data_IF_115740756459
#
_entry.id   IF_115740756459
#
_cell.length_a   1.000
_cell.length_b   1.000
_cell.length_c   1.000
_cell.angle_alpha   90.00
_cell.angle_beta   90.00
_cell.angle_gamma   90.00
#
_symmetry.space_group_name_H-M   'P 1'
#
loop_
_entity.id
_entity.type
_entity.pdbx_description
1 polymer ?
#
# COMPACT_ATOMS: atom_id res chain seq x y z
N UNK A 1 -12.68 58.54 -25.55
CA UNK A 1 -11.67 57.58 -24.69
C UNK A 1 -12.76 56.21 -24.42
N UNK A 2 -12.09 55.38 -24.39
CA UNK A 2 -12.07 54.13 -23.48
C UNK A 2 -13.29 53.20 -23.52
N UNK A 3 -13.48 52.07 -23.51
CA UNK A 3 -12.96 50.81 -23.32
C UNK A 3 -13.93 49.50 -23.19
N UNK A 4 -13.89 48.57 -23.68
CA UNK A 4 -13.80 46.79 -23.24
C UNK A 4 -15.17 46.26 -23.81
N UNK A 5 -14.37 45.35 -24.51
CA UNK A 5 -14.75 43.93 -25.28
C UNK A 5 -14.90 43.09 -23.79
N UNK A 6 -15.63 42.38 -23.71
CA UNK A 6 -15.61 40.97 -22.64
C UNK A 6 -16.20 39.87 -23.64
N UNK A 7 -14.98 39.04 -24.12
CA UNK A 7 -15.60 37.96 -24.51
C UNK A 7 -15.44 36.64 -23.66
N UNK A 8 -16.04 36.02 -23.38
CA UNK A 8 -16.11 34.52 -22.64
C UNK A 8 -14.55 33.67 -22.82
N UNK A 9 -14.23 32.97 -21.61
CA UNK A 9 -13.20 32.38 -21.49
C UNK A 9 -14.22 30.66 -20.94
N UNK A 10 -14.13 30.06 -22.68
CA UNK A 10 -14.71 28.64 -22.54
C UNK A 10 -13.49 27.80 -22.23
N UNK A 11 -13.36 27.30 -21.51
CA UNK A 11 -12.16 26.63 -20.81
C UNK A 11 -12.32 25.10 -21.19
N UNK A 12 -11.28 24.75 -21.97
CA UNK A 12 -11.06 23.84 -22.70
C UNK A 12 -11.56 22.53 -21.57
N UNK A 13 -11.73 21.07 -21.91
CA UNK A 13 -11.96 20.07 -21.56
C UNK A 13 -10.93 19.01 -21.44
N UNK A 14 -10.40 18.67 -20.10
CA UNK A 14 -9.51 17.39 -20.10
C UNK A 14 -8.67 16.66 -20.58
N UNK A 15 -7.48 16.25 -20.71
CA UNK A 15 -7.14 15.55 -22.16
C UNK A 15 -7.68 14.33 -22.04
N UNK A 16 -8.44 13.47 -22.96
CA UNK A 16 -8.53 11.91 -22.84
C UNK A 16 -7.59 11.66 -22.77
N UNK A 17 -7.31 10.44 -22.01
CA UNK A 17 -6.29 9.32 -21.52
C UNK A 17 -6.04 9.00 -23.10
N UNK A 18 -4.65 9.28 -23.56
CA UNK A 18 -3.59 9.29 -24.48
C UNK A 18 -3.40 7.71 -23.70
N UNK A 19 -3.43 6.50 -24.79
CA UNK A 19 -2.51 5.31 -24.13
C UNK A 19 -1.26 5.80 -24.57
N UNK A 20 -0.40 4.74 -23.85
CA UNK A 20 1.42 4.46 -24.16
C UNK A 20 1.13 3.96 -25.72
N UNK A 21 0.59 3.33 -26.30
CA UNK A 21 0.67 3.50 -28.39
C UNK A 21 0.86 5.02 -28.60
N UNK A 22 -0.15 5.98 -28.17
CA UNK A 22 -0.05 7.02 -28.72
C UNK A 22 1.31 7.76 -28.29
N UNK A 23 1.64 7.94 -27.52
CA UNK A 23 2.72 8.71 -27.04
C UNK A 23 3.92 8.17 -27.87
N UNK A 24 4.11 6.46 -28.22
CA UNK A 24 4.66 5.67 -28.40
C UNK A 24 4.88 6.42 -29.64
N UNK A 25 3.87 6.53 -30.80
CA UNK A 25 3.67 6.51 -32.14
C UNK A 25 4.29 8.06 -32.34
N UNK A 26 3.83 9.11 -31.66
CA UNK A 26 4.67 10.52 -31.86
C UNK A 26 5.93 10.51 -31.91
N UNK A 27 6.66 9.88 -30.60
CA UNK A 27 8.51 9.49 -30.79
C UNK A 27 9.04 9.33 -31.33
N UNK A 28 8.49 8.10 -32.20
CA UNK A 28 8.47 7.07 -33.64
C UNK A 28 8.67 8.08 -34.41
N UNK A 29 7.56 9.28 -34.53
CA UNK A 29 7.66 10.09 -36.17
C UNK A 29 8.60 11.27 -35.86
N UNK A 30 9.68 11.07 -34.94
CA UNK A 30 10.51 11.96 -34.99
C UNK A 30 12.06 11.81 -35.38
N UNK A 31 11.73 10.55 -35.32
CA UNK A 31 13.56 9.75 -36.34
C UNK A 31 13.41 9.31 -37.64
N UNK A 32 13.38 10.58 -38.01
CA UNK A 32 13.95 10.32 -40.06
C UNK A 32 15.18 10.15 -39.40
N UNK A 33 15.59 8.74 -40.28
CA UNK A 33 16.67 8.77 -39.89
C UNK A 33 17.29 9.44 -40.98
N UNK A 34 18.41 9.83 -40.32
CA UNK A 34 19.67 10.94 -41.06
C UNK A 34 20.65 9.95 -40.82
N UNK A 35 21.52 9.25 -42.46
CA UNK A 35 22.75 8.91 -42.24
C UNK A 35 24.31 10.01 -41.75
N UNK A 36 24.05 9.79 -40.73
CA UNK A 36 25.71 10.67 -40.16
C UNK A 36 26.72 9.77 -40.54
N UNK A 37 27.91 10.91 -41.63
CA UNK A 37 29.01 9.95 -41.44
C UNK A 37 30.06 10.66 -40.32
N UNK A 38 30.59 9.75 -39.74
CA UNK A 38 30.94 10.34 -39.00
C UNK A 38 32.74 11.19 -38.96
N UNK A 39 32.74 12.16 -38.39
CA UNK A 39 34.45 12.97 -37.90
C UNK A 39 35.63 12.44 -37.98
N UNK A 40 36.03 11.54 -38.58
CA UNK A 40 37.31 10.91 -38.77
C UNK A 40 37.99 11.15 -39.87
N UNK A 41 37.73 12.42 -40.36
CA UNK A 41 38.04 13.51 -41.22
C UNK A 41 39.00 14.83 -41.10
N UNK A 42 39.27 15.02 -39.81
CA UNK A 42 39.74 16.20 -39.66
C UNK A 42 41.60 15.73 -39.20
N UNK A 43 42.10 15.12 -39.93
CA UNK A 43 43.47 15.16 -40.04
C UNK A 43 43.96 14.97 -41.44
N UNK A 44 43.66 15.70 -42.66
CA UNK A 44 44.46 15.27 -43.83
C UNK A 44 44.07 16.61 -44.91
N UNK A 45 44.22 17.87 -44.37
CA UNK A 45 45.08 18.68 -45.14
C UNK A 45 45.87 19.75 -44.31
N UNK A 46 46.92 19.94 -44.66
CA UNK A 46 48.19 20.02 -44.39
C UNK A 46 49.37 19.19 -45.78
N UNK A 47 49.00 20.13 -46.52
CA UNK A 47 50.36 20.39 -48.05
C UNK A 47 49.18 20.09 -49.15
N UNK A 48 48.71 20.54 -49.62
CA UNK A 48 48.93 20.88 -51.07
C UNK A 48 48.16 22.17 -52.10
N UNK A 49 49.38 23.46 -51.29
CA UNK A 49 49.18 24.43 -52.86
C UNK A 49 49.59 23.80 -54.02
N UNK A 50 49.08 24.66 -55.05
CA UNK A 50 49.56 24.31 -56.47
C UNK A 50 49.22 22.60 -57.28
N UNK A 51 47.61 23.08 -57.81
CA UNK A 51 47.92 23.17 -59.44
C UNK A 51 45.84 22.95 -59.81
N UNK A 52 45.46 23.85 -60.27
CA UNK A 52 44.49 23.14 -61.17
C UNK A 52 44.92 22.04 -62.16
N UNK A 53 43.96 21.24 -61.86
CA UNK A 53 44.15 20.19 -63.09
C UNK A 53 42.56 19.78 -63.36
N UNK A 54 42.16 20.01 -64.55
CA UNK A 54 40.75 19.48 -64.49
C UNK A 54 40.50 18.22 -65.43
N UNK A 55 41.31 17.38 -64.45
CA UNK A 55 41.18 15.40 -64.34
C UNK A 55 40.40 14.71 -63.33
N UNK A 56 39.53 15.02 -62.30
CA UNK A 56 39.03 14.37 -61.16
C UNK A 56 37.61 14.41 -61.39
N UNK A 57 36.96 14.63 -62.84
CA UNK A 57 35.45 14.25 -63.13
C UNK A 57 34.35 13.41 -63.12
N UNK A 58 35.88 11.73 -62.79
CA UNK A 58 35.26 10.58 -62.63
C UNK A 58 35.48 9.80 -61.71
N UNK A 59 35.89 10.06 -60.27
CA UNK A 59 36.17 8.92 -59.34
C UNK A 59 34.70 8.62 -58.84
N UNK A 60 34.29 7.11 -58.72
CA UNK A 60 33.28 6.53 -58.09
C UNK A 60 33.07 6.90 -56.89
N UNK A 61 32.56 7.51 -56.15
CA UNK A 61 32.75 7.33 -54.42
C UNK A 61 32.43 6.26 -54.17
N UNK A 62 33.20 5.66 -52.63
CA UNK A 62 32.65 4.56 -52.39
C UNK A 62 31.60 4.59 -51.37
N UNK A 63 30.62 3.91 -52.10
CA UNK A 63 29.44 3.52 -51.14
C UNK A 63 29.57 3.01 -49.46
N UNK A 64 29.87 3.90 -48.66
CA UNK A 64 29.82 4.01 -47.20
C UNK A 64 28.60 3.39 -46.58
N UNK A 65 29.15 2.37 -46.32
CA UNK A 65 28.06 1.30 -45.52
C UNK A 65 27.08 2.15 -44.38
N UNK A 66 26.18 2.71 -44.50
CA UNK A 66 25.65 3.71 -43.25
C UNK A 66 25.53 2.81 -42.27
N UNK A 67 26.11 2.45 -41.07
CA UNK A 67 25.73 1.89 -40.12
C UNK A 67 24.87 2.99 -38.99
N UNK A 68 23.86 2.73 -38.83
CA UNK A 68 22.70 3.31 -37.90
C UNK A 68 23.27 3.32 -36.62
N UNK A 69 23.78 4.21 -36.35
CA UNK A 69 23.95 4.82 -34.88
C UNK A 69 23.26 6.14 -34.41
N UNK A 70 23.09 5.54 -32.80
CA UNK A 70 22.10 6.74 -32.53
C UNK A 70 23.16 7.74 -31.79
N UNK A 71 22.06 8.93 -32.24
CA UNK A 71 22.78 10.31 -32.04
C UNK A 71 23.16 10.50 -30.05
N UNK A 72 23.84 11.24 -29.75
CA UNK A 72 23.70 11.11 -28.55
C UNK A 72 22.73 12.23 -28.14
N UNK A 73 21.81 13.21 -28.67
CA UNK A 73 21.31 13.76 -28.57
C UNK A 73 19.95 12.87 -28.44
N UNK A 74 19.87 11.80 -29.36
CA UNK A 74 18.63 10.91 -29.56
C UNK A 74 18.80 10.13 -28.34
N UNK A 75 19.78 9.84 -27.59
CA UNK A 75 19.88 9.05 -26.74
C UNK A 75 19.68 9.66 -25.58
N UNK A 76 19.75 10.93 -25.37
CA UNK A 76 19.27 11.91 -24.21
C UNK A 76 17.69 12.63 -23.99
N UNK A 77 17.22 12.46 -25.52
CA UNK A 77 15.85 12.66 -25.31
C UNK A 77 15.17 11.82 -24.83
N UNK A 78 15.52 10.68 -25.56
CA UNK A 78 15.08 9.08 -25.54
C UNK A 78 14.88 9.02 -23.51
N UNK A 79 16.12 8.69 -23.37
CA UNK A 79 16.74 8.98 -21.76
C UNK A 79 15.43 9.76 -20.47
N UNK A 80 15.61 10.88 -21.20
CA UNK A 80 14.34 12.29 -20.43
C UNK A 80 13.30 12.18 -20.92
N UNK A 81 12.56 11.62 -21.56
CA UNK A 81 11.36 10.76 -21.85
C UNK A 81 11.04 9.84 -20.55
N UNK A 82 11.89 8.81 -21.03
CA UNK A 82 11.74 7.49 -19.97
C UNK A 82 12.03 8.21 -18.64
N UNK A 83 12.47 8.72 -18.47
CA UNK A 83 12.64 9.26 -17.05
C UNK A 83 11.78 10.06 -17.02
N UNK A 84 10.92 11.34 -17.28
CA UNK A 84 9.62 11.85 -17.07
C UNK A 84 8.74 10.59 -16.67
N UNK A 85 8.34 9.82 -18.06
CA UNK A 85 7.46 9.11 -17.49
C UNK A 85 7.52 7.79 -15.89
N UNK A 86 8.78 7.82 -15.97
CA UNK A 86 9.21 7.00 -14.81
C UNK A 86 8.75 6.92 -13.39
N UNK A 87 9.12 8.85 -13.56
CA UNK A 87 8.83 9.64 -12.11
C UNK A 87 7.62 10.15 -12.02
N UNK A 88 6.15 9.99 -13.25
CA UNK A 88 5.63 10.17 -12.85
C UNK A 88 4.60 8.59 -12.26
N UNK A 89 4.89 7.63 -12.79
CA UNK A 89 4.15 6.49 -12.66
C UNK A 89 4.93 5.07 -11.68
N UNK A 90 6.06 5.56 -11.07
CA UNK A 90 6.49 4.57 -9.96
C UNK A 90 6.34 5.14 -8.87
N UNK A 91 5.54 5.99 -8.48
CA UNK A 91 4.92 6.30 -6.97
C UNK A 91 3.38 5.72 -6.99
N UNK A 92 3.09 5.82 -7.95
CA UNK A 92 1.59 5.48 -7.74
C UNK A 92 1.47 3.65 -7.69
N UNK A 93 2.39 2.94 -8.35
CA UNK A 93 2.92 1.42 -9.06
C UNK A 93 2.76 1.19 -7.32
N UNK A 94 3.85 1.22 -6.87
CA UNK A 94 4.60 0.83 -5.82
C UNK A 94 3.64 1.72 -4.59
N UNK A 95 2.37 2.24 -4.40
CA UNK A 95 1.51 2.16 -3.57
C UNK A 95 0.35 1.21 -4.16
N UNK A 96 0.11 1.14 -5.21
CA UNK A 96 -0.64 -0.37 -5.58
C UNK A 96 -0.10 -1.28 -5.24
N UNK A 97 1.07 -1.55 -5.14
CA UNK A 97 1.26 -3.13 -4.91
C UNK A 97 1.39 -2.89 -3.28
N UNK A 98 2.06 -2.34 -2.92
CA UNK A 98 1.81 -2.66 -1.00
C UNK A 98 0.51 -2.36 -0.76
N UNK A 99 -0.76 -1.51 -1.38
CA UNK A 99 -2.19 -1.68 -0.78
C UNK A 99 -2.55 -3.33 -0.90
N UNK A 100 -2.02 -3.97 -2.06
CA UNK A 100 -2.17 -5.51 -2.70
C UNK A 100 -1.72 -6.39 -1.16
N UNK A 101 -0.28 -5.55 -1.67
CA UNK A 101 0.21 -6.70 0.00
C UNK A 101 -0.42 -7.21 1.14
N UNK A 102 -0.38 -5.70 1.46
CA UNK A 102 -1.00 -5.28 2.90
C UNK A 102 -2.53 -6.51 2.77
N UNK A 103 -3.46 -6.03 1.98
CA UNK A 103 -4.83 -7.01 2.15
C UNK A 103 -4.53 -8.60 1.60
N UNK A 104 -2.82 -9.47 1.55
CA UNK A 104 -3.32 -10.82 1.26
C UNK A 104 -2.48 -11.22 2.45
N UNK A 105 -1.78 -9.82 3.61
CA UNK A 105 -0.92 -10.64 4.84
C UNK A 105 -2.05 -10.05 5.64
N UNK A 106 -2.96 -9.45 5.32
CA UNK A 106 -4.24 -9.64 6.69
C UNK A 106 -5.30 -10.14 6.56
N UNK A 107 -5.82 -10.78 5.11
CA UNK A 107 -6.22 -11.88 4.97
C UNK A 107 -5.59 -13.32 5.82
N UNK A 108 -4.25 -13.37 5.39
CA UNK A 108 -3.95 -14.28 5.64
C UNK A 108 -3.80 -14.37 7.08
N UNK A 109 -3.50 -13.52 7.90
CA UNK A 109 -3.23 -13.30 9.30
C UNK A 109 -4.84 -13.35 9.87
N UNK A 110 -5.73 -12.91 9.28
CA UNK A 110 -7.19 -12.90 10.33
C UNK A 110 -7.40 -14.70 9.86
N UNK A 111 -7.41 -14.87 8.98
CA UNK A 111 -7.41 -16.69 8.26
C UNK A 111 -6.97 -17.25 9.36
N UNK A 112 -5.55 -16.93 9.61
CA UNK A 112 -4.81 -18.14 10.45
C UNK A 112 -5.28 -17.76 11.96
N UNK A 113 -5.46 -16.68 12.68
CA UNK A 113 -5.91 -16.25 14.05
C UNK A 113 -7.81 -17.05 14.10
N UNK A 114 -8.66 -16.89 12.76
CA UNK A 114 -9.67 -17.48 13.04
C UNK A 114 -10.02 -18.79 13.02
N UNK A 115 -8.80 -20.06 12.04
CA UNK A 115 -8.81 -21.06 12.32
C UNK A 115 -8.31 -21.99 13.71
N UNK A 116 -7.01 -20.87 13.89
CA UNK A 116 -6.74 -21.46 15.50
C UNK A 116 -7.78 -21.12 16.58
N UNK A 117 -8.41 -20.06 17.00
CA UNK A 117 -9.53 -19.72 17.73
C UNK A 117 -10.79 -20.75 17.30
N UNK A 118 -10.54 -21.64 16.07
CA UNK A 118 -11.84 -22.70 15.89
C UNK A 118 -11.57 -23.76 16.05
N UNK A 119 -10.19 -24.23 16.04
CA UNK A 119 -9.53 -25.53 16.80
C UNK A 119 -9.47 -25.51 18.41
N UNK A 120 -8.88 -24.33 18.70
CA UNK A 120 -9.12 -23.74 20.40
C UNK A 120 -10.67 -24.53 20.53
N UNK A 121 -11.52 -24.13 20.07
CA UNK A 121 -12.66 -24.24 20.30
C UNK A 121 -13.61 -25.80 20.22
N UNK A 122 -12.82 -26.52 19.33
CA UNK A 122 -13.40 -27.38 18.90
C UNK A 122 -12.57 -28.75 20.14
N UNK A 123 -11.43 -28.15 20.55
CA UNK A 123 -10.66 -28.71 21.97
C UNK A 123 -10.95 -28.53 23.08
N UNK A 124 -11.30 -27.12 23.30
CA UNK A 124 -11.45 -26.94 24.60
C UNK A 124 -13.05 -25.92 24.72
N UNK A 125 -14.22 -26.29 24.28
CA UNK A 125 -15.25 -26.23 24.08
C UNK A 125 -15.58 -24.87 23.94
N UNK A 126 -16.91 -24.19 24.18
CA UNK A 126 -17.45 -23.17 24.27
C UNK A 126 -16.26 -21.80 24.78
N UNK A 127 -16.11 -20.86 24.14
CA UNK A 127 -15.21 -19.54 24.52
C UNK A 127 -16.06 -19.42 25.91
N UNK A 128 -16.89 -18.87 26.43
CA UNK A 128 -17.64 -18.82 27.32
C UNK A 128 -16.90 -18.93 28.75
N UNK A 129 -16.90 -20.59 28.43
CA UNK A 129 -16.41 -21.36 29.63
C UNK A 129 -14.79 -21.31 29.94
N UNK A 130 -14.13 -20.40 29.07
CA UNK A 130 -12.91 -20.61 29.03
C UNK A 130 -12.41 -19.50 30.54
N UNK A 131 -13.35 -19.04 30.81
CA UNK A 131 -12.50 -17.78 31.66
C UNK A 131 -13.54 -18.15 33.04
N UNK A 132 -12.69 -17.69 34.57
CA UNK A 132 -12.92 -17.66 35.63
C UNK A 132 -12.83 -16.36 36.34
N UNK A 133 -13.05 -15.32 36.06
CA UNK A 133 -12.59 -14.36 36.51
C UNK A 133 -13.05 -13.24 35.49
N UNK A 134 -12.98 -11.89 35.95
CA UNK A 134 -13.17 -10.48 35.52
C UNK A 134 -11.53 -9.82 35.10
N UNK A 135 -10.08 -10.79 35.49
CA UNK A 135 -9.09 -9.85 35.41
C UNK A 135 -8.99 -10.01 33.95
N UNK A 136 -8.66 -8.72 33.34
CA UNK A 136 -8.42 -8.02 31.51
C UNK A 136 -6.99 -9.40 31.74
N UNK A 137 -5.95 -9.20 32.50
CA UNK A 137 -4.97 -9.92 32.00
C UNK A 137 -4.59 -11.47 31.84
N UNK A 138 -5.26 -12.09 33.38
CA UNK A 138 -5.49 -12.97 33.29
C UNK A 138 -6.21 -13.76 31.78
N UNK A 139 -7.55 -13.05 31.67
CA UNK A 139 -8.14 -13.76 30.43
C UNK A 139 -7.63 -13.95 29.35
N UNK A 140 -6.69 -12.83 29.16
CA UNK A 140 -6.10 -12.36 27.86
C UNK A 140 -4.73 -13.88 27.39
N UNK A 141 -4.08 -14.44 28.52
CA UNK A 141 -3.32 -14.95 28.41
C UNK A 141 -3.71 -16.26 28.61
N UNK A 142 -5.13 -16.54 29.65
CA UNK A 142 -5.53 -17.80 28.75
C UNK A 142 -5.75 -17.96 27.52
N UNK A 143 -6.44 -16.79 26.87
CA UNK A 143 -7.59 -16.58 26.00
C UNK A 143 -6.13 -17.03 24.71
N UNK A 144 -4.98 -16.81 24.98
CA UNK A 144 -3.68 -16.65 23.92
C UNK A 144 -2.85 -18.17 23.88
N UNK A 145 -2.82 -18.88 25.66
CA UNK A 145 -2.35 -20.18 25.49
C UNK A 145 -3.13 -21.03 25.29
N UNK A 146 -4.32 -20.30 25.22
CA UNK A 146 -5.70 -21.41 24.54
C UNK A 146 -5.19 -21.55 22.81
N UNK A 147 -4.82 -20.42 22.17
CA UNK A 147 -4.51 -20.63 20.84
C UNK A 147 -3.17 -20.41 20.38
N UNK A 148 -2.64 -20.72 21.15
CA UNK A 148 -0.98 -21.22 20.90
C UNK A 148 -0.34 -22.32 20.51
N UNK A 149 -1.41 -23.50 20.88
CA UNK A 149 -0.68 -24.80 20.25
C UNK A 149 -1.14 -24.73 18.44
N UNK A 150 -1.68 -23.97 18.18
CA UNK A 150 -2.20 -23.99 16.92
C UNK A 150 -1.69 -22.96 15.78
N UNK A 151 -0.69 -21.75 16.94
CA UNK A 151 -0.34 -20.94 16.05
C UNK A 151 1.48 -21.24 16.01
N UNK A 152 1.90 -20.31 14.40
CA UNK A 152 3.35 -20.64 14.66
C UNK A 152 3.98 -19.53 15.23
N UNK A 153 4.38 -19.68 16.62
CA UNK A 153 4.87 -18.30 17.42
C UNK A 153 6.39 -18.42 17.48
N UNK A 154 6.63 -17.11 16.63
CA UNK A 154 8.40 -16.77 16.77
C UNK A 154 8.53 -16.30 18.06
N UNK A 155 7.91 -15.56 18.72
CA UNK A 155 8.44 -14.77 20.05
C UNK A 155 6.50 -14.49 21.03
N UNK A 156 6.78 -14.93 22.12
CA UNK A 156 6.24 -15.12 23.15
C UNK A 156 6.51 -14.14 24.19
N UNK A 157 6.03 -12.81 24.26
CA UNK A 157 5.70 -11.41 25.54
C UNK A 157 5.42 -11.14 26.44
N UNK A 158 4.28 -12.20 26.85
CA UNK A 158 3.17 -12.06 27.64
C UNK A 158 2.92 -10.06 27.79
N UNK A 159 3.54 -10.02 29.02
CA UNK A 159 2.79 -8.52 29.16
C UNK A 159 3.82 -7.65 29.54
N UNK A 160 5.22 -7.88 28.88
CA UNK A 160 6.39 -7.17 29.53
C UNK A 160 6.70 -6.50 28.09
N UNK A 161 7.48 -5.01 28.11
CA UNK A 161 7.30 -4.01 27.00
C UNK A 161 8.40 -4.76 25.93
N UNK A 162 7.84 -4.45 24.71
CA UNK A 162 8.99 -5.42 23.52
C UNK A 162 8.01 -6.19 22.67
N UNK A 163 8.35 -6.74 21.47
CA UNK A 163 7.69 -7.19 20.15
C UNK A 163 6.30 -6.80 19.37
N UNK A 164 6.40 -5.55 19.94
CA UNK A 164 5.65 -3.81 19.08
C UNK A 164 6.51 -2.84 18.60
N UNK A 165 6.13 -2.25 17.32
CA UNK A 165 7.16 -1.13 17.44
C UNK A 165 6.83 -0.47 18.94
N UNK A 166 8.02 0.62 18.69
CA UNK A 166 8.40 1.23 19.36
C UNK A 166 7.64 2.49 19.00
N UNK A 167 7.24 3.04 19.82
CA UNK A 167 6.09 4.34 20.30
C UNK A 167 4.83 4.35 19.63
N UNK A 168 3.60 5.55 19.89
CA UNK A 168 2.32 5.97 19.74
C UNK A 168 2.19 5.23 17.94
N UNK A 169 0.88 4.40 18.38
CA UNK A 169 0.00 4.20 17.23
C UNK A 169 -0.43 5.37 16.64
N UNK A 170 -0.44 5.82 14.86
CA UNK A 170 -1.18 6.85 14.23
C UNK A 170 -2.82 6.18 14.27
N UNK A 171 -3.59 7.39 13.80
CA UNK A 171 -4.81 7.08 13.58
C UNK A 171 -4.89 7.03 12.23
N UNK A 172 -5.84 6.61 11.99
CA UNK A 172 -5.74 6.62 10.14
C UNK A 172 -6.00 8.15 9.23
N UNK A 173 -6.32 9.31 9.85
CA UNK A 173 -6.34 10.82 9.46
C UNK A 173 -4.68 11.40 10.44
N UNK A 174 -4.30 10.63 11.00
CA UNK A 174 -2.81 10.66 11.18
C UNK A 174 -2.56 11.33 12.40
N UNK A 175 -3.40 11.09 13.67
CA UNK A 175 -3.51 12.19 14.64
C UNK A 175 -2.74 10.84 15.56
N UNK A 176 -1.81 11.36 16.37
CA UNK A 176 -0.85 9.78 17.67
C UNK A 176 -1.92 9.64 18.43
N UNK A 177 -2.14 8.30 18.48
CA UNK A 177 -2.91 7.77 19.72
C UNK A 177 -2.39 7.70 20.84
N UNK A 178 -3.14 8.45 22.22
CA UNK A 178 -2.91 8.69 23.56
C UNK A 178 -2.51 7.61 24.20
N UNK A 179 -2.30 6.18 23.36
CA UNK A 179 -1.79 5.07 24.36
C UNK A 179 -0.99 4.57 23.34
N UNK A 180 0.62 4.30 24.67
CA UNK A 180 1.53 3.32 24.21
C UNK A 180 1.38 2.13 24.10
N UNK A 181 0.74 0.87 22.75
CA UNK A 181 0.41 -0.28 22.99
C UNK A 181 1.70 -0.98 23.34
N UNK A 182 2.90 -1.12 23.17
CA UNK A 182 4.18 -1.76 23.69
C UNK A 182 4.46 -1.59 25.12
N UNK A 183 3.85 -1.01 25.82
CA UNK A 183 4.42 -0.27 26.80
C UNK A 183 2.53 -0.96 27.87
N UNK A 184 1.45 -1.73 27.30
CA UNK A 184 0.68 -2.24 28.16
C UNK A 184 0.95 -3.00 28.69
N UNK A 185 0.16 -2.91 30.26
CA UNK A 185 0.46 -4.24 31.43
C UNK A 185 -0.34 -4.99 31.20
N UNK A 186 -2.24 -4.77 30.81
CA UNK A 186 -3.09 -5.67 30.61
C UNK A 186 -3.01 -6.22 29.31
N UNK A 187 -2.71 -6.01 28.09
CA UNK A 187 -2.47 -6.71 26.88
C UNK A 187 -0.93 -7.78 26.35
N UNK A 188 -1.83 -9.08 26.15
CA UNK A 188 -0.89 -9.81 25.85
C UNK A 188 -0.24 -10.02 24.98
N UNK A 189 1.01 -10.06 24.69
CA UNK A 189 1.61 -9.77 23.44
C UNK A 189 2.39 -11.50 22.88
N UNK A 190 2.59 -11.28 21.30
CA UNK A 190 3.08 -12.07 20.47
C UNK A 190 3.64 -11.74 19.38
N UNK A 191 4.61 -12.63 18.71
CA UNK A 191 4.55 -12.16 17.19
C UNK A 191 4.83 -13.74 16.65
N UNK A 192 3.95 -13.88 15.53
CA UNK A 192 4.29 -15.04 14.68
C UNK A 192 5.31 -15.06 13.70
N UNK A 193 5.43 -16.16 13.19
CA UNK A 193 6.82 -16.56 12.17
C UNK A 193 6.58 -15.97 11.10
N UNK A 194 5.82 -15.35 10.88
CA UNK A 194 5.92 -14.81 9.54
C UNK A 194 6.03 -12.88 9.64
N UNK A 195 6.45 -12.87 11.10
CA UNK A 195 6.86 -11.18 11.54
C UNK A 195 5.56 -10.63 11.75
N UNK A 196 3.98 -10.82 11.77
CA UNK A 196 3.09 -10.34 12.18
C UNK A 196 3.30 -10.20 13.76
N UNK A 197 3.26 -8.81 14.14
CA UNK A 197 3.30 -8.48 15.62
C UNK A 197 1.74 -8.51 16.01
N UNK A 198 0.99 -9.17 17.20
CA UNK A 198 -0.25 -9.18 17.80
C UNK A 198 -0.34 -8.83 19.26
N UNK A 199 -1.48 -8.25 19.85
CA UNK A 199 -1.63 -8.30 21.25
C UNK A 199 -3.26 -8.32 21.21
N UNK A 200 -3.46 -8.97 21.96
CA UNK A 200 -4.72 -9.67 22.75
C UNK A 200 -4.91 -8.53 24.18
N UNK A 201 -6.37 -7.98 24.10
CA UNK A 201 -6.99 -7.53 24.98
C UNK A 201 -7.94 -8.62 25.39
N UNK A 202 -8.57 -9.24 26.44
CA UNK A 202 -10.15 -9.47 26.57
C UNK A 202 -10.20 -9.53 27.60
N UNK A 203 -11.26 -8.14 28.25
CA UNK A 203 -11.78 -7.70 29.46
C UNK A 203 -12.94 -8.42 29.19
N UNK A 204 -13.59 -9.13 30.33
CA UNK A 204 -14.83 -9.84 30.82
C UNK A 204 -15.12 -10.59 31.92
N UNK A 205 -15.95 -9.96 32.66
CA UNK A 205 -16.99 -11.14 33.57
C UNK A 205 -17.93 -11.86 32.78
N UNK A 206 -18.57 -11.30 31.46
CA UNK A 206 -19.50 -11.81 30.77
C UNK A 206 -19.15 -12.32 29.20
N UNK A 207 -18.25 -13.09 28.92
CA UNK A 207 -18.17 -13.54 27.83
C UNK A 207 -18.85 -14.93 27.87
N UNK A 208 -20.47 -14.57 27.26
CA UNK A 208 -21.18 -15.76 26.91
C UNK A 208 -21.93 -16.29 25.41
N UNK A 209 -22.80 -16.99 25.72
CA UNK A 209 -23.27 -17.45 24.39
C UNK A 209 -23.94 -16.30 23.26
N UNK A 210 -23.81 -14.74 23.78
CA UNK A 210 -23.88 -13.95 22.60
C UNK A 210 -23.00 -12.65 22.57
N UNK A 211 -22.07 -12.90 23.83
CA UNK A 211 -20.94 -11.26 23.08
C UNK A 211 -19.87 -12.46 23.99
N UNK A 212 -18.59 -11.42 23.72
CA UNK A 212 -17.32 -11.52 24.12
C UNK A 212 -16.79 -10.65 24.98
N UNK A 213 -17.85 -9.25 25.69
CA UNK A 213 -17.35 -8.00 26.21
C UNK A 213 -16.48 -7.39 25.28
N UNK A 214 -15.78 -6.53 26.13
CA UNK A 214 -14.77 -5.52 24.92
C UNK A 214 -13.46 -6.54 24.99
N UNK A 215 -13.55 -7.45 24.38
CA UNK A 215 -12.34 -8.40 23.34
C UNK A 215 -11.84 -8.12 22.19
N UNK A 216 -10.47 -8.09 22.01
CA UNK A 216 -10.46 -7.36 20.55
C UNK A 216 -8.59 -8.46 20.24
N UNK A 217 -8.37 -8.38 19.30
CA UNK A 217 -6.91 -8.88 19.12
C UNK A 217 -6.32 -7.86 18.00
N UNK A 218 -5.33 -7.03 18.13
CA UNK A 218 -4.91 -5.87 17.31
C UNK A 218 -3.51 -6.60 16.91
N UNK A 219 -3.42 -6.33 15.54
CA UNK A 219 -2.59 -7.29 14.76
C UNK A 219 -1.96 -5.94 13.60
N UNK A 220 -0.31 -5.94 13.89
CA UNK A 220 0.52 -4.62 13.17
C UNK A 220 1.37 -5.95 11.96
N UNK A 221 0.70 -6.14 10.82
CA UNK A 221 0.92 -6.66 10.03
C UNK A 221 2.26 -6.81 9.02
N UNK A 222 2.86 -5.69 8.99
CA UNK A 222 4.29 -4.94 8.98
C UNK A 222 5.37 -4.59 9.50
N UNK A 223 4.74 -5.14 10.54
CA UNK A 223 5.80 -5.15 12.21
C UNK A 223 6.69 -3.94 12.30
N UNK A 224 7.82 -3.99 12.76
CA UNK A 224 8.78 -3.40 13.26
C UNK A 224 9.22 -2.44 11.38
N UNK A 225 8.72 -2.67 9.89
CA UNK A 225 8.90 -2.20 8.91
C UNK A 225 7.84 -1.17 8.40
N UNK A 226 6.68 -1.37 9.57
CA UNK A 226 5.10 -0.28 9.57
C UNK A 226 5.34 0.72 9.61
N UNK A 227 4.70 1.70 9.28
CA UNK A 227 4.29 2.99 9.41
C UNK A 227 3.47 3.00 11.00
N UNK A 228 3.15 1.92 11.52
CA UNK A 228 2.08 1.83 12.77
C UNK A 228 0.80 2.87 12.84
N UNK A 229 0.13 2.37 11.97
CA UNK A 229 -0.96 3.26 11.37
C UNK A 229 -2.36 2.33 11.60
N UNK A 230 -3.44 2.78 11.99
CA UNK A 230 -4.82 2.14 12.36
C UNK A 230 -5.47 2.37 10.66
N UNK A 231 -5.90 0.86 10.34
CA UNK A 231 -6.19 1.10 8.93
C UNK A 231 -4.98 1.00 7.51
N UNK A 232 -4.26 0.70 8.44
CA UNK A 232 -3.07 0.95 6.99
C UNK A 232 -2.20 -0.41 7.07
N UNK A 233 -1.27 -0.38 8.35
CA UNK A 233 -0.93 -1.44 8.56
C UNK A 233 -1.31 -2.09 10.41
N UNK A 234 -2.11 -1.36 10.76
CA UNK A 234 -2.41 -1.72 12.20
C UNK A 234 -3.58 -1.95 11.83
N UNK A 235 -4.64 -3.55 12.54
CA UNK A 235 -5.91 -3.54 12.06
C UNK A 235 -6.13 -4.29 13.53
N UNK A 236 -7.70 -4.21 14.03
CA UNK A 236 -8.21 -4.75 14.98
C UNK A 236 -9.07 -5.59 14.54
N UNK A 237 -9.49 -6.92 15.12
CA UNK A 237 -10.69 -7.73 15.12
C UNK A 237 -11.38 -7.94 16.12
N UNK A 238 -12.71 -8.32 16.26
CA UNK A 238 -13.35 -7.93 18.05
C UNK A 238 -13.43 -9.66 18.19
N UNK A 239 -13.10 -10.08 19.29
CA UNK A 239 -13.33 -11.57 19.62
C UNK A 239 -14.86 -11.45 19.92
N UNK A 240 -15.15 -12.86 19.50
CA UNK A 240 -16.92 -13.02 19.86
C UNK A 240 -16.93 -14.34 20.20
N UNK A 241 -17.76 -14.86 20.59
CA UNK A 241 -18.41 -16.39 21.13
C UNK A 241 -18.17 -17.44 20.29
N UNK A 242 -18.48 -17.21 19.22
CA UNK A 242 -18.46 -18.90 17.75
C UNK A 242 -16.98 -17.60 17.06
N UNK A 243 -16.39 -17.13 16.82
CA UNK A 243 -15.57 -16.38 15.85
C UNK A 243 -14.59 -15.41 16.07
N UNK A 244 -13.82 -15.06 15.23
CA UNK A 244 -13.33 -13.73 15.52
C UNK A 244 -13.67 -12.66 14.00
N UNK A 245 -14.43 -11.78 14.50
CA UNK A 245 -15.13 -10.83 13.54
C UNK A 245 -13.95 -9.58 13.37
N UNK A 246 -13.54 -9.35 12.16
CA UNK A 246 -13.40 -7.97 11.60
C UNK A 246 -13.98 -6.71 12.23
N UNK A 247 -13.87 -5.79 12.65
CA UNK A 247 -14.23 -4.38 12.90
C UNK A 247 -15.04 -3.37 11.86
N UNK A 248 -15.86 -3.44 11.58
CA UNK A 248 -16.36 -2.10 10.84
C UNK A 248 -17.09 -3.30 9.42
N UNK A 249 -17.83 -4.59 10.19
CA UNK A 249 -18.31 -4.87 9.16
C UNK A 249 -19.94 -4.57 8.77
N UNK A 250 -20.39 -5.07 7.73
CA UNK A 250 -21.82 -4.28 7.39
C UNK A 250 -22.87 -4.77 8.07
N UNK A 251 -23.41 -3.64 8.70
CA UNK A 251 -24.52 -3.69 9.91
C UNK A 251 -23.63 -3.96 11.20
N UNK A 252 -22.74 -3.62 11.72
CA UNK A 252 -22.39 -2.84 12.63
C UNK A 252 -22.67 -1.60 13.33
N UNK A 253 -23.31 -1.48 14.52
CA UNK A 253 -24.41 -0.47 14.70
C UNK A 253 -23.02 0.53 15.58
N UNK A 254 -22.29 -0.66 16.44
CA UNK A 254 -21.32 0.43 17.20
C UNK A 254 -19.78 1.11 16.67
N UNK A 255 -19.14 0.65 16.18
CA UNK A 255 -17.87 0.49 14.92
C UNK A 255 -18.04 0.32 13.28
N UNK A 256 -19.07 1.21 13.06
CA UNK A 256 -19.21 0.98 11.30
C UNK A 256 -18.07 1.65 10.73
N UNK A 257 -18.04 1.01 9.60
CA UNK A 257 -16.97 1.63 8.72
C UNK A 257 -16.99 2.97 8.15
N UNK A 258 -18.31 3.56 7.46
CA UNK A 258 -18.71 5.07 7.23
C UNK A 258 -18.36 5.95 8.78
N UNK A 259 -18.20 5.78 9.99
CA UNK A 259 -17.69 6.87 10.65
C UNK A 259 -16.26 6.33 10.87
N UNK A 260 -15.95 5.36 11.08
CA UNK A 260 -14.57 4.73 11.88
C UNK A 260 -13.16 4.25 11.17
N UNK A 261 -13.90 4.60 9.60
CA UNK A 261 -12.89 4.25 8.36
C UNK A 261 -12.96 5.62 7.24
N UNK A 262 -12.79 6.45 7.63
CA UNK A 262 -12.86 7.69 6.81
C UNK A 262 -11.51 8.63 7.20
N UNK A 263 -10.56 9.06 5.67
CA UNK A 263 -9.40 9.64 6.20
C UNK A 263 -10.06 11.23 6.60
N UNK A 264 -11.07 11.78 5.96
CA UNK A 264 -11.72 13.08 6.71
C UNK A 264 -12.29 13.25 7.79
N UNK A 265 -12.27 11.54 8.72
CA UNK A 265 -12.99 11.64 10.31
C UNK A 265 -11.95 12.35 10.78
N UNK A 266 -12.18 12.94 12.15
CA UNK A 266 -11.36 13.41 13.09
C UNK A 266 -12.00 12.75 14.52
N UNK A 267 -11.55 11.71 14.53
CA UNK A 267 -12.06 11.12 16.17
C UNK A 267 -10.59 9.70 16.08
N UNK A 268 -10.18 9.59 17.65
CA UNK A 268 -9.33 8.82 18.47
C UNK A 268 -9.57 7.37 17.87
N UNK A 269 -10.50 6.96 17.82
CA UNK A 269 -11.35 5.60 17.23
C UNK A 269 -11.42 5.41 15.44
N UNK A 270 -10.35 6.74 14.78
CA UNK A 270 -10.56 6.61 13.10
C UNK A 270 -9.39 5.49 12.90
N UNK A 271 -9.76 4.64 12.14
CA UNK A 271 -8.96 3.42 11.10
C UNK A 271 -9.93 2.11 12.01
N UNK A 272 -10.29 2.62 13.19
CA UNK A 272 -10.73 1.03 13.34
C UNK A 272 -11.46 0.51 13.16
N UNK A 273 -11.93 0.62 11.94
CA UNK A 273 -13.48 0.25 11.40
C UNK A 273 -12.78 -0.35 9.72
N UNK A 274 -11.79 -0.29 9.71
CA UNK A 274 -11.15 -0.59 7.98
C UNK A 274 -11.11 -2.20 8.07
N UNK A 275 -10.82 -2.93 9.03
CA UNK A 275 -10.43 -4.63 9.16
C UNK A 275 -11.67 -5.09 7.90
N UNK A 276 -12.70 -5.19 8.41
CA UNK A 276 -13.40 -5.62 7.61
C UNK A 276 -13.63 -5.18 6.17
N UNK A 277 -13.44 -3.71 6.06
CA UNK A 277 -13.27 -3.56 4.38
C UNK A 277 -12.33 -4.41 4.09
N UNK A 278 -10.77 -3.96 4.43
CA UNK A 278 -9.90 -5.07 3.97
C UNK A 278 -10.29 -5.89 3.30
N UNK A 279 -10.91 -6.97 4.31
CA UNK A 279 -10.83 -8.34 4.11
C UNK A 279 -11.92 -8.63 3.05
N UNK A 280 -12.51 -8.03 3.58
CA UNK A 280 -14.07 -8.30 2.69
C UNK A 280 -14.39 -7.83 1.11
N UNK A 281 -13.40 -6.52 0.81
CA UNK A 281 -13.71 -5.85 -0.68
C UNK A 281 -12.48 -5.72 -1.21
N UNK A 282 -11.38 -6.75 -0.63
CA UNK A 282 -10.25 -6.96 -0.58
C UNK A 282 -9.70 -5.41 -2.01
N UNK A 283 -9.75 -4.20 -1.15
CA UNK A 283 -9.08 -3.19 -1.57
C UNK A 283 -8.95 -2.57 -0.20
N UNK A 284 -7.93 -1.23 -0.40
CA UNK A 284 -7.93 -0.28 0.75
C UNK A 284 -8.56 1.24 0.33
N UNK A 285 -9.73 1.06 -0.87
CA UNK A 285 -9.62 2.53 -1.69
C UNK A 285 -10.36 3.37 -0.67
N UNK A 286 -10.53 3.72 0.76
CA UNK A 286 -10.93 4.16 1.83
C UNK A 286 -9.77 5.06 1.72
N UNK A 287 -8.43 4.92 1.55
CA UNK A 287 -7.30 5.99 1.55
C UNK A 287 -6.84 6.89 0.54
N UNK A 288 -8.19 6.72 -0.81
CA UNK A 288 -8.36 7.30 -1.68
C UNK A 288 -9.44 8.11 -2.03
N UNK A 289 -10.51 7.80 -1.20
CA UNK A 289 -11.63 8.74 -1.28
C UNK A 289 -12.65 8.59 0.06
N UNK A 290 -13.46 9.38 -0.13
CA UNK A 290 -14.17 9.16 1.34
C UNK A 290 -15.59 8.98 1.20
N UNK A 291 -16.58 8.68 0.30
CA UNK A 291 -18.11 8.37 0.07
C UNK A 291 -17.91 6.92 -0.21
N UNK A 292 -17.19 6.33 0.06
CA UNK A 292 -17.66 4.57 0.30
C UNK A 292 -18.49 4.18 1.50
N UNK A 293 -19.35 2.78 0.97
CA UNK A 293 -20.21 2.47 1.98
C UNK A 293 -20.74 0.71 1.49
N UNK A 294 -20.78 0.30 1.98
CA UNK A 294 -21.05 -1.33 1.60
C UNK A 294 -22.10 -1.48 1.17
N UNK A 295 -23.18 -0.65 0.44
CA UNK A 295 -24.21 -0.84 -0.28
C UNK A 295 -23.95 -0.10 -1.67
N UNK A 296 -23.43 0.95 -2.18
CA UNK A 296 -23.66 1.63 -3.15
C UNK A 296 -22.27 1.96 -3.77
N UNK A 297 -21.43 1.58 -2.95
CA UNK A 297 -19.90 2.30 -3.15
C UNK A 297 -18.79 1.75 -2.53
N UNK A 298 -18.48 0.43 -3.30
CA UNK A 298 -17.19 -0.51 -2.57
C UNK A 298 -15.88 0.17 -3.58
N UNK A 299 -15.26 0.88 -4.59
CA UNK A 299 -14.44 1.48 -4.83
C UNK A 299 -14.35 2.69 -5.27
N UNK A 300 -13.30 3.28 -5.42
CA UNK A 300 -13.23 4.88 -5.74
C UNK A 300 -13.54 5.29 -7.27
N UNK A 301 -12.99 3.95 -7.62
CA UNK A 301 -13.12 4.34 -9.80
C UNK A 301 -14.52 3.47 -9.99
#
# INVERSE_FOLDING_TARGET
MKNGHTRSFETCPPPEKAGFDYILSKILYFFDKRCYAGDAMHHYIKDRLFRFRLAELFSSHPSSKCSSAFTLAEVLITLGIIGVVAALTMPSLIADHREKETVAKLKKVYSTLDNAYMLARNEHGETADWFTGTNVKENSEIFFNKLKPYLNIAKDCGFQGGCLTEGYVKTLDGRTYTANYNLSTQEYRFVLADGTQAMIYLSNPTCNTANCGNGNIKVDIDGYKGRYTIGKDFFILRIEPQRIFPIGIKGDTSRTFETYCNKSGSSEANGIGCSAWVIFNENMDYLHCNDLNWDTKTKCK
#
